data_IF_111595684857
#
_entry.id   IF_111595684857
#
_cell.length_a   1.000
_cell.length_b   1.000
_cell.length_c   1.000
_cell.angle_alpha   90.00
_cell.angle_beta   90.00
_cell.angle_gamma   90.00
#
_symmetry.space_group_name_H-M   'P 1'
#
loop_
_entity.id
_entity.type
_entity.pdbx_description
1 polymer ?
#
# COMPACT_ATOMS: atom_id res chain seq x y z
N UNK A 1 -6.86 42.66 19.24
CA UNK A 1 -7.52 43.19 17.84
C UNK A 1 -6.41 43.31 16.77
N UNK A 2 -6.40 43.50 15.69
CA UNK A 2 -5.56 42.80 14.91
C UNK A 2 -5.67 41.64 13.73
N UNK A 3 -6.60 42.14 12.60
CA UNK A 3 -7.26 41.69 11.57
C UNK A 3 -6.22 41.27 10.56
N UNK A 4 -5.45 39.67 10.68
CA UNK A 4 -4.47 39.16 9.60
C UNK A 4 -5.49 38.98 8.45
N UNK A 5 -6.04 39.26 7.60
CA UNK A 5 -6.96 38.73 6.60
C UNK A 5 -6.15 37.89 5.43
N UNK A 6 -5.96 36.94 5.59
CA UNK A 6 -5.83 35.89 4.93
C UNK A 6 -6.11 35.34 3.73
N UNK A 7 -6.24 36.34 2.18
CA UNK A 7 -6.71 35.96 1.37
C UNK A 7 -6.57 34.88 0.59
N UNK A 8 -7.75 33.60 0.81
CA UNK A 8 -7.74 32.76 -0.12
C UNK A 8 -7.98 32.28 -1.72
N UNK A 9 -6.60 31.86 -1.87
CA UNK A 9 -5.78 31.93 -3.50
C UNK A 9 -6.03 30.31 -3.90
N UNK A 10 -7.29 29.87 -3.27
CA UNK A 10 -7.46 28.15 -4.01
C UNK A 10 -8.41 28.38 -5.40
N UNK A 11 -8.16 29.22 -6.18
CA UNK A 11 -9.53 29.18 -7.15
C UNK A 11 -8.74 29.57 -9.00
N UNK A 12 -8.37 28.45 -9.46
CA UNK A 12 -7.75 28.56 -10.80
C UNK A 12 -8.09 26.96 -11.25
N UNK A 13 -8.16 27.03 -12.33
CA UNK A 13 -8.11 25.46 -13.34
C UNK A 13 -9.25 25.28 -13.86
N UNK A 14 -10.42 25.34 -13.73
CA UNK A 14 -12.07 24.59 -14.45
C UNK A 14 -12.72 25.54 -14.73
N UNK A 15 -12.23 26.67 -15.55
CA UNK A 15 -12.73 27.66 -16.37
C UNK A 15 -13.82 27.03 -17.48
N UNK A 16 -14.38 25.71 -17.25
CA UNK A 16 -14.81 25.05 -18.13
C UNK A 16 -15.94 26.20 -19.39
N UNK A 17 -15.86 26.14 -19.89
CA UNK A 17 -16.70 27.02 -21.16
C UNK A 17 -17.57 25.62 -21.69
N UNK A 18 -18.92 26.01 -21.43
CA UNK A 18 -20.22 25.55 -21.57
C UNK A 18 -20.82 25.19 -22.89
N UNK A 19 -20.12 24.21 -23.46
CA UNK A 19 -20.25 23.28 -24.73
C UNK A 19 -21.50 22.76 -25.07
N UNK A 20 -22.42 24.00 -25.66
CA UNK A 20 -23.60 24.26 -25.98
C UNK A 20 -24.01 22.51 -26.39
N UNK A 21 -25.70 22.69 -26.20
CA UNK A 21 -26.24 21.02 -26.10
C UNK A 21 -26.12 20.63 -27.76
N UNK A 22 -25.83 21.16 -28.60
CA UNK A 22 -25.85 20.84 -29.45
C UNK A 22 -24.65 19.55 -29.93
N UNK A 23 -23.50 19.68 -29.20
CA UNK A 23 -22.49 18.86 -29.45
C UNK A 23 -23.24 17.76 -28.99
N UNK A 24 -23.75 17.33 -27.70
CA UNK A 24 -24.10 15.69 -27.16
C UNK A 24 -24.97 14.94 -28.79
N UNK A 25 -25.77 15.63 -29.16
CA UNK A 25 -26.28 15.23 -30.75
C UNK A 25 -25.66 14.76 -31.39
N UNK A 26 -24.75 15.53 -31.92
CA UNK A 26 -23.28 15.60 -32.65
C UNK A 26 -22.53 14.10 -32.75
N UNK A 27 -22.16 14.23 -31.00
CA UNK A 27 -21.30 13.34 -31.45
C UNK A 27 -22.25 11.53 -31.05
N UNK A 28 -23.63 11.77 -30.80
CA UNK A 28 -24.47 10.57 -31.10
C UNK A 28 -24.37 10.37 -31.82
N UNK A 29 -24.55 10.93 -33.15
CA UNK A 29 -24.62 10.48 -34.48
C UNK A 29 -23.30 10.68 -34.84
N UNK A 30 -21.81 10.81 -34.84
CA UNK A 30 -20.49 10.28 -34.71
C UNK A 30 -20.58 8.88 -34.82
N UNK A 31 -20.99 8.70 -33.34
CA UNK A 31 -21.01 7.55 -32.88
C UNK A 31 -21.41 6.58 -33.45
N UNK A 32 -23.08 6.44 -33.94
CA UNK A 32 -23.50 5.99 -34.57
C UNK A 32 -23.20 5.68 -35.76
N UNK A 33 -22.48 6.50 -36.89
CA UNK A 33 -22.30 6.68 -37.71
C UNK A 33 -20.42 6.13 -38.06
N UNK A 34 -20.31 5.78 -36.86
CA UNK A 34 -19.12 4.50 -36.89
C UNK A 34 -19.40 3.66 -36.26
N UNK A 35 -20.01 3.08 -35.34
CA UNK A 35 -20.57 1.74 -35.86
C UNK A 35 -21.36 0.63 -36.69
N UNK A 36 -22.04 1.89 -37.75
CA UNK A 36 -22.88 1.39 -38.44
C UNK A 36 -21.65 0.92 -39.89
N UNK A 37 -20.12 1.53 -39.85
CA UNK A 37 -19.18 1.29 -40.74
C UNK A 37 -18.59 -0.25 -39.93
N UNK A 38 -18.60 -0.60 -38.73
CA UNK A 38 -17.62 -2.02 -38.39
C UNK A 38 -16.98 -1.15 -37.78
N UNK A 39 -16.28 -2.16 -36.90
CA UNK A 39 -14.66 -1.89 -36.89
C UNK A 39 -14.32 -2.54 -37.71
N UNK A 40 -13.07 -1.98 -38.44
CA UNK A 40 -12.24 -2.98 -39.03
C UNK A 40 -11.28 -3.23 -38.10
N UNK A 41 -10.64 -4.45 -37.83
CA UNK A 41 -9.88 -5.18 -37.00
C UNK A 41 -8.20 -5.02 -37.50
N UNK A 42 -8.06 -3.75 -38.42
CA UNK A 42 -7.10 -2.89 -37.94
C UNK A 42 -6.71 -2.29 -37.02
N UNK A 43 -5.72 -1.74 -36.58
CA UNK A 43 -4.96 -0.81 -35.35
C UNK A 43 -5.67 0.49 -35.97
N UNK A 44 -5.41 0.87 -37.11
CA UNK A 44 -5.22 2.48 -37.40
C UNK A 44 -6.43 3.25 -37.32
N UNK A 45 -7.78 2.52 -36.68
CA UNK A 45 -8.77 2.69 -36.12
C UNK A 45 -9.32 3.40 -34.84
N UNK A 46 -7.82 2.75 -34.00
CA UNK A 46 -8.04 2.72 -32.83
C UNK A 46 -7.15 4.15 -32.21
N UNK A 47 -5.83 4.61 -33.22
CA UNK A 47 -6.06 6.01 -33.26
C UNK A 47 -6.74 6.86 -33.49
N UNK A 48 -7.82 6.75 -33.17
CA UNK A 48 -9.00 8.24 -33.10
C UNK A 48 -10.17 7.71 -31.94
N UNK A 49 -9.74 7.67 -30.71
CA UNK A 49 -10.45 7.62 -29.99
C UNK A 49 -10.92 8.72 -29.41
N UNK A 50 -10.78 9.67 -29.64
CA UNK A 50 -11.53 11.02 -29.82
C UNK A 50 -13.11 10.86 -29.53
N UNK A 51 -13.55 10.27 -30.76
CA UNK A 51 -15.41 9.80 -30.51
C UNK A 51 -15.70 9.33 -29.16
N UNK A 52 -15.17 8.64 -28.90
CA UNK A 52 -15.98 7.63 -27.71
C UNK A 52 -15.10 8.65 -26.29
N UNK A 53 -13.59 9.28 -26.39
CA UNK A 53 -13.81 10.59 -25.40
C UNK A 53 -14.49 11.51 -25.25
N UNK A 54 -14.95 11.92 -26.17
CA UNK A 54 -15.89 13.21 -26.20
C UNK A 54 -17.32 12.40 -25.77
N UNK A 55 -18.13 11.54 -26.33
CA UNK A 55 -18.96 10.78 -25.80
C UNK A 55 -18.86 10.34 -24.41
N UNK A 56 -17.80 10.21 -23.79
CA UNK A 56 -17.78 9.77 -22.15
C UNK A 56 -17.83 11.18 -21.56
N UNK A 57 -17.41 11.76 -21.68
CA UNK A 57 -16.88 13.10 -21.48
C UNK A 57 -17.99 14.02 -21.33
N UNK A 58 -19.05 13.60 -22.54
CA UNK A 58 -20.72 14.12 -22.22
C UNK A 58 -21.50 13.56 -21.40
N UNK A 59 -21.15 12.29 -21.18
CA UNK A 59 -21.98 11.57 -20.09
C UNK A 59 -21.71 11.68 -18.66
N UNK A 60 -20.07 12.11 -19.01
CA UNK A 60 -19.27 13.02 -17.28
C UNK A 60 -19.77 14.00 -16.84
N UNK A 61 -19.68 15.03 -17.63
CA UNK A 61 -20.17 16.08 -17.41
C UNK A 61 -21.76 16.98 -18.12
N UNK A 62 -22.72 16.38 -18.68
CA UNK A 62 -24.40 16.53 -18.80
C UNK A 62 -24.82 16.99 -17.55
N UNK A 63 -25.47 18.04 -17.20
CA UNK A 63 -26.63 17.93 -16.25
C UNK A 63 -27.41 16.78 -15.90
N UNK A 64 -27.34 15.87 -14.54
CA UNK A 64 -28.49 14.93 -14.64
C UNK A 64 -29.63 15.26 -15.06
N UNK A 65 -30.83 14.14 -15.65
CA UNK A 65 -32.09 14.44 -16.29
C UNK A 65 -31.93 14.99 -17.40
N UNK A 66 -31.14 15.76 -17.66
CA UNK A 66 -30.81 16.59 -18.93
C UNK A 66 -31.04 16.34 -20.16
N UNK A 67 -31.70 16.89 -21.35
CA UNK A 67 -31.90 15.89 -22.71
C UNK A 67 -30.31 15.69 -23.30
N UNK A 68 -29.30 16.17 -22.76
CA UNK A 68 -27.98 16.33 -22.91
C UNK A 68 -27.45 15.08 -22.63
N UNK A 69 -27.94 14.74 -20.98
CA UNK A 69 -27.44 13.53 -20.19
C UNK A 69 -28.11 11.97 -21.24
N UNK A 70 -29.56 12.47 -21.23
CA UNK A 70 -30.31 11.04 -21.65
C UNK A 70 -30.12 10.77 -23.28
N UNK A 71 -29.62 11.71 -24.24
CA UNK A 71 -28.85 11.69 -25.10
C UNK A 71 -27.69 10.79 -25.46
N UNK A 72 -26.48 11.60 -24.48
CA UNK A 72 -25.44 11.08 -24.12
C UNK A 72 -25.14 9.49 -23.83
N UNK A 73 -26.24 9.10 -22.98
CA UNK A 73 -26.41 8.03 -22.27
C UNK A 73 -26.64 6.75 -23.05
N UNK A 74 -28.32 7.46 -24.19
CA UNK A 74 -28.20 6.35 -24.59
C UNK A 74 -27.15 6.19 -26.26
N UNK A 75 -26.88 6.96 -26.72
CA UNK A 75 -25.76 7.03 -27.65
C UNK A 75 -24.48 5.77 -26.96
N UNK A 76 -23.96 6.06 -25.27
CA UNK A 76 -23.49 5.29 -24.59
C UNK A 76 -23.92 3.74 -24.71
N UNK A 77 -25.24 3.48 -24.28
CA UNK A 77 -25.93 2.20 -24.36
C UNK A 77 -25.52 1.59 -25.98
N UNK A 78 -25.80 2.28 -27.33
CA UNK A 78 -25.70 2.04 -28.35
C UNK A 78 -24.35 1.42 -28.91
N UNK A 79 -23.27 1.85 -28.00
CA UNK A 79 -22.30 1.78 -28.76
C UNK A 79 -21.86 0.17 -27.66
N UNK A 80 -22.00 0.72 -26.22
CA UNK A 80 -21.93 -0.60 -25.40
C UNK A 80 -22.32 -2.40 -26.16
N UNK A 81 -23.14 -2.20 -26.71
CA UNK A 81 -23.69 -3.07 -27.65
C UNK A 81 -22.07 -4.07 -28.68
N UNK A 82 -21.19 -3.05 -28.52
CA UNK A 82 -19.88 -3.92 -29.66
C UNK A 82 -18.62 -3.74 -28.28
N UNK A 83 -18.61 -4.68 -27.74
CA UNK A 83 -16.83 -4.95 -26.55
C UNK A 83 -15.74 -4.06 -27.01
N UNK A 84 -15.78 -3.76 -28.15
CA UNK A 84 -14.63 -2.60 -28.28
C UNK A 84 -15.03 -1.17 -28.37
N UNK A 85 -16.32 -0.85 -28.55
CA UNK A 85 -16.34 0.36 -28.09
C UNK A 85 -17.29 0.77 -26.85
N UNK A 86 -16.99 -0.35 -26.02
CA UNK A 86 -17.41 -0.44 -24.34
C UNK A 86 -16.12 -0.34 -24.03
N UNK A 87 -14.74 -1.18 -24.38
CA UNK A 87 -13.38 -0.69 -23.53
C UNK A 87 -13.11 0.85 -23.87
N UNK A 88 -13.23 1.05 -25.31
CA UNK A 88 -12.93 2.56 -25.28
C UNK A 88 -13.89 3.62 -24.36
N UNK A 89 -15.04 3.37 -23.99
CA UNK A 89 -15.78 4.14 -23.38
C UNK A 89 -15.53 4.03 -21.68
N UNK A 90 -15.11 3.04 -21.65
CA UNK A 90 -14.30 2.73 -19.86
C UNK A 90 -12.99 3.10 -20.15
N UNK A 91 -11.98 3.19 -20.84
CA UNK A 91 -10.73 3.75 -20.40
C UNK A 91 -10.61 4.97 -20.37
N UNK A 92 -12.11 5.77 -21.39
CA UNK A 92 -12.42 7.03 -21.67
C UNK A 92 -12.58 7.92 -20.16
N UNK A 93 -13.56 7.02 -19.29
CA UNK A 93 -14.27 7.51 -18.20
C UNK A 93 -13.16 7.56 -17.08
N UNK A 94 -12.23 5.76 -17.43
CA UNK A 94 -11.24 5.98 -16.03
C UNK A 94 -9.86 7.30 -16.15
N UNK A 95 -9.77 7.48 -17.93
CA UNK A 95 -8.78 8.94 -18.13
C UNK A 95 -9.71 10.35 -17.73
N UNK A 96 -10.59 10.40 -17.77
CA UNK A 96 -11.21 11.68 -17.44
C UNK A 96 -11.65 11.70 -15.35
N UNK A 97 -11.53 10.63 -14.96
CA UNK A 97 -11.57 10.51 -13.52
C UNK A 97 -10.49 10.71 -13.09
N UNK A 98 -9.35 10.60 -13.68
CA UNK A 98 -8.09 10.77 -13.55
C UNK A 98 -7.22 11.92 -13.87
N UNK A 99 -8.12 12.58 -14.26
CA UNK A 99 -7.73 14.16 -14.91
C UNK A 99 -6.61 14.24 -15.79
N UNK A 100 -6.18 13.00 -16.51
CA UNK A 100 -4.94 13.15 -17.11
C UNK A 100 -3.53 12.86 -16.12
N UNK A 101 -3.92 12.65 -14.96
CA UNK A 101 -2.60 11.84 -13.99
C UNK A 101 -2.44 10.15 -14.62
N UNK A 102 -2.45 10.26 -15.76
CA UNK A 102 -2.35 8.89 -16.14
C UNK A 102 -0.81 7.46 -16.52
N UNK A 103 -0.08 8.38 -15.60
CA UNK A 103 1.07 7.76 -15.04
C UNK A 103 1.04 7.88 -13.47
N UNK A 104 0.49 8.27 -12.68
CA UNK A 104 0.56 7.88 -11.34
C UNK A 104 -0.18 7.03 -10.59
N UNK A 105 0.07 5.89 -9.40
CA UNK A 105 -0.64 5.25 -9.16
C UNK A 105 -2.16 5.88 -8.41
N UNK A 106 -2.90 5.26 -8.62
CA UNK A 106 -3.97 5.57 -7.77
C UNK A 106 -4.07 5.78 -6.33
N UNK A 107 -3.40 4.77 -5.40
CA UNK A 107 -2.81 4.98 -4.28
C UNK A 107 -2.35 6.54 -3.96
N UNK A 108 -2.05 7.17 -5.37
CA UNK A 108 -1.27 8.72 -4.83
C UNK A 108 -2.26 9.64 -5.20
N UNK A 109 -3.73 9.45 -5.27
CA UNK A 109 -4.52 10.27 -6.10
C UNK A 109 -5.56 10.51 -5.14
N UNK A 110 -6.70 11.45 -5.08
CA UNK A 110 -7.80 11.86 -4.45
C UNK A 110 -9.25 11.07 -5.08
N UNK A 111 -9.97 9.80 -4.55
CA UNK A 111 -10.74 9.28 -4.65
C UNK A 111 -11.99 10.45 -5.43
N UNK A 112 -12.54 10.55 -6.40
CA UNK A 112 -13.52 11.18 -7.10
C UNK A 112 -15.13 10.36 -7.49
N UNK A 113 -16.08 11.13 -7.11
CA UNK A 113 -17.25 10.48 -6.66
C UNK A 113 -17.93 10.52 -8.26
N UNK A 114 -18.19 9.29 -8.90
CA UNK A 114 -18.73 8.94 -10.46
C UNK A 114 -20.53 9.65 -10.16
N UNK A 115 -20.16 10.69 -11.23
CA UNK A 115 -21.50 11.04 -11.91
C UNK A 115 -22.84 10.04 -11.82
N UNK A 116 -23.66 10.26 -11.05
CA UNK A 116 -24.85 9.32 -11.05
C UNK A 116 -25.60 8.73 -12.79
N UNK A 117 -25.33 9.44 -13.80
CA UNK A 117 -25.38 8.76 -15.07
C UNK A 117 -24.27 8.02 -15.56
N UNK A 118 -23.36 8.19 -15.35
CA UNK A 118 -21.40 7.20 -15.50
C UNK A 118 -22.29 6.09 -14.28
N UNK A 119 -22.58 5.82 -13.27
CA UNK A 119 -22.74 5.00 -12.16
C UNK A 119 -23.65 4.34 -12.78
N UNK A 120 -25.03 5.01 -13.20
CA UNK A 120 -26.32 3.87 -13.78
C UNK A 120 -25.54 3.48 -15.43
N UNK A 121 -24.59 3.90 -15.74
CA UNK A 121 -24.23 3.04 -17.08
C UNK A 121 -23.35 1.83 -17.01
N UNK A 122 -22.72 2.02 -15.89
CA UNK A 122 -21.91 0.95 -15.41
C UNK A 122 -22.24 -0.23 -14.68
N UNK A 123 -23.36 -0.12 -13.97
CA UNK A 123 -24.06 -1.10 -13.31
C UNK A 123 -25.12 -1.33 -14.01
N UNK A 124 -25.79 -1.02 -14.96
CA UNK A 124 -26.52 -1.38 -15.63
C UNK A 124 -26.81 -2.89 -16.49
N UNK A 125 -27.71 -3.32 -16.17
CA UNK A 125 -27.64 -5.41 -16.13
C UNK A 125 -27.36 -5.59 -17.85
N UNK A 126 -26.96 -6.58 -17.50
CA UNK A 126 -26.49 -6.71 -19.14
C UNK A 126 -27.35 -8.53 -19.05
N UNK A 127 -28.26 -8.50 -19.66
CA UNK A 127 -28.87 -10.01 -19.26
C UNK A 127 -28.24 -11.08 -20.11
N UNK A 128 -27.81 -11.10 -21.19
CA UNK A 128 -26.66 -12.35 -21.64
C UNK A 128 -25.24 -12.94 -20.57
N UNK A 129 -25.71 -12.51 -19.57
CA UNK A 129 -24.67 -12.25 -18.69
C UNK A 129 -24.77 -13.71 -18.21
N UNK A 130 -23.23 -14.61 -18.39
CA UNK A 130 -23.49 -16.02 -18.17
C UNK A 130 -23.19 -16.48 -16.50
N UNK A 131 -23.20 -15.51 -15.96
CA UNK A 131 -22.70 -15.66 -14.35
C UNK A 131 -23.88 -14.88 -13.72
N UNK A 132 -25.24 -14.88 -14.37
CA UNK A 132 -26.43 -14.11 -13.92
C UNK A 132 -26.12 -12.21 -13.92
N UNK A 133 -27.07 -12.11 -13.80
CA UNK A 133 -27.70 -10.17 -14.09
C UNK A 133 -26.67 -9.17 -13.04
N UNK A 134 -25.38 -9.63 -13.87
CA UNK A 134 -24.13 -8.51 -13.57
C UNK A 134 -24.64 -7.07 -14.26
N UNK A 135 -23.55 -6.50 -13.69
CA UNK A 135 -23.54 -4.88 -13.53
C UNK A 135 -22.73 -5.26 -15.21
N UNK A 136 -22.93 -3.98 -16.31
CA UNK A 136 -22.02 -4.11 -17.40
C UNK A 136 -21.05 -3.97 -17.47
N UNK A 137 -20.09 -3.37 -16.49
CA UNK A 137 -18.87 -3.52 -16.46
C UNK A 137 -18.29 -4.29 -15.63
N UNK A 138 -18.81 -5.18 -14.85
CA UNK A 138 -18.47 -6.57 -14.36
C UNK A 138 -18.57 -7.83 -15.45
N UNK A 139 -19.50 -7.51 -15.73
CA UNK A 139 -19.69 -8.18 -17.27
C UNK A 139 -18.63 -8.28 -18.53
N UNK A 140 -17.82 -6.83 -18.60
CA UNK A 140 -17.03 -6.71 -19.21
C UNK A 140 -15.95 -7.45 -18.44
N UNK A 141 -15.32 -7.04 -17.28
CA UNK A 141 -14.13 -8.10 -16.79
C UNK A 141 -14.51 -9.24 -16.50
N UNK A 142 -15.24 -9.67 -16.69
CA UNK A 142 -15.72 -11.31 -16.60
C UNK A 142 -15.28 -12.20 -18.06
N UNK A 143 -15.08 -11.40 -18.68
CA UNK A 143 -15.25 -11.21 -20.39
C UNK A 143 -13.51 -12.25 -20.40
N UNK A 144 -12.74 -12.74 -21.48
CA UNK A 144 -11.61 -13.03 -21.65
C UNK A 144 -11.16 -11.61 -22.17
N UNK A 145 -9.72 -11.28 -21.86
CA UNK A 145 -9.53 -10.24 -22.27
C UNK A 145 -9.11 -11.22 -23.93
N UNK A 146 -9.70 -10.05 -24.71
CA UNK A 146 -9.40 -9.82 -25.69
C UNK A 146 -8.39 -9.44 -26.71
N UNK A 147 -7.25 -10.02 -26.95
CA UNK A 147 -5.67 -9.74 -27.92
C UNK A 147 -6.06 -8.63 -28.41
N UNK A 148 -6.43 -7.82 -28.00
CA UNK A 148 -6.01 -6.50 -29.16
C UNK A 148 -5.17 -5.65 -28.93
N UNK A 149 -4.16 -5.51 -30.20
CA UNK A 149 -3.37 -4.52 -30.19
C UNK A 149 -3.03 -3.00 -29.79
N UNK A 150 -2.67 -2.77 -28.47
CA UNK A 150 -2.55 -1.24 -28.41
C UNK A 150 -1.88 -1.20 -26.90
N UNK A 151 -1.31 -0.47 -26.49
CA UNK A 151 -0.33 -0.07 -24.88
C UNK A 151 -1.68 -0.40 -24.16
N UNK A 152 -2.24 -1.44 -24.30
CA UNK A 152 -3.71 -1.64 -23.22
C UNK A 152 -3.75 -2.82 -22.64
N UNK A 153 -2.64 -4.32 -23.00
CA UNK A 153 -2.19 -4.78 -22.15
C UNK A 153 -2.17 -4.68 -20.46
N UNK A 154 -3.64 -5.40 -19.67
CA UNK A 154 -3.85 -4.85 -18.28
C UNK A 154 -5.06 -3.50 -18.30
N UNK A 155 -5.42 -3.51 -19.28
CA UNK A 155 -7.09 -2.74 -19.10
C UNK A 155 -7.55 -3.51 -18.29
N UNK A 156 -7.89 -4.45 -18.21
CA UNK A 156 -8.80 -5.07 -17.13
C UNK A 156 -8.42 -4.94 -15.23
N UNK A 157 -7.23 -5.11 -15.57
CA UNK A 157 -6.71 -4.73 -13.98
C UNK A 157 -6.79 -3.10 -13.78
N UNK A 158 -6.11 -2.12 -14.60
CA UNK A 158 -6.39 -0.73 -14.27
C UNK A 158 -7.81 -0.28 -14.37
N UNK A 159 -8.85 -1.02 -14.76
CA UNK A 159 -10.33 -0.71 -14.44
C UNK A 159 -10.75 -1.02 -13.07
N UNK A 160 -10.75 -2.49 -12.58
CA UNK A 160 -10.73 -2.85 -11.79
C UNK A 160 -9.72 -1.74 -10.54
N UNK A 161 -8.58 -1.25 -10.52
CA UNK A 161 -7.54 -0.56 -9.73
C UNK A 161 -8.83 0.99 -9.74
N UNK A 162 -8.65 1.17 -10.98
CA UNK A 162 -10.10 2.61 -10.83
C UNK A 162 -11.61 2.71 -10.15
N UNK A 163 -12.28 0.93 -10.45
CA UNK A 163 -13.56 1.21 -9.79
C UNK A 163 -13.26 1.16 -8.19
N UNK A 164 -12.62 0.32 -7.95
CA UNK A 164 -12.20 0.39 -6.15
C UNK A 164 -11.54 1.57 -6.28
N UNK A 165 -10.93 2.59 -6.63
CA UNK A 165 -10.43 3.74 -6.08
C UNK A 165 -11.97 4.74 -6.40
N UNK A 166 -12.82 4.41 -7.49
CA UNK A 166 -13.89 5.20 -7.42
C UNK A 166 -15.10 4.88 -6.38
N UNK A 167 -15.26 3.63 -6.07
CA UNK A 167 -15.76 2.78 -4.80
C UNK A 167 -15.82 3.70 -3.44
N UNK A 168 -14.30 3.99 -3.66
CA UNK A 168 -13.84 4.59 -2.14
C UNK A 168 -13.91 6.23 -2.21
N UNK A 169 -14.56 6.99 -3.12
CA UNK A 169 -15.10 8.06 -3.54
C UNK A 169 -16.64 8.32 -2.85
N UNK A 170 -17.59 6.82 -2.46
CA UNK A 170 -18.83 7.08 -2.07
C UNK A 170 -19.06 7.28 -0.50
N UNK A 171 -20.11 8.21 -0.15
CA UNK A 171 -19.82 8.98 1.56
C UNK A 171 -20.13 8.22 2.22
N UNK A 172 -19.10 7.55 3.25
CA UNK A 172 -18.85 7.01 4.56
C UNK A 172 -19.57 7.64 5.05
N UNK A 173 -19.81 9.13 5.05
CA UNK A 173 -21.06 9.97 6.32
C UNK A 173 -22.71 9.70 6.32
N UNK A 174 -22.86 8.99 5.41
CA UNK A 174 -24.64 8.64 5.26
C UNK A 174 -24.38 7.28 5.79
N UNK A 175 -23.48 6.79 5.41
CA UNK A 175 -23.61 5.71 5.79
C UNK A 175 -23.50 4.84 6.74
N UNK A 176 -22.96 5.60 7.84
CA UNK A 176 -22.58 5.44 9.34
C UNK A 176 -23.66 5.00 10.45
N UNK A 177 -24.86 4.96 9.94
CA UNK A 177 -26.01 4.70 10.81
C UNK A 177 -26.69 3.04 10.44
N UNK A 178 -26.58 2.59 9.14
CA UNK A 178 -27.54 1.85 8.72
C UNK A 178 -26.96 0.65 7.37
N UNK A 179 -25.68 0.03 7.73
CA UNK A 179 -24.98 -0.93 7.04
C UNK A 179 -24.82 -1.05 5.49
N UNK A 180 -25.48 -0.14 4.71
CA UNK A 180 -25.77 -0.30 3.23
C UNK A 180 -24.54 -0.13 2.53
N UNK A 181 -23.96 -0.75 1.79
CA UNK A 181 -23.12 -0.02 0.47
C UNK A 181 -23.22 0.57 -0.35
N UNK A 182 -22.60 1.84 -1.05
CA UNK A 182 -23.06 2.71 -2.13
C UNK A 182 -23.33 1.64 -3.74
N UNK A 183 -23.79 2.61 -4.86
CA UNK A 183 -23.58 1.65 -6.07
C UNK A 183 -22.44 0.80 -6.87
N UNK A 184 -21.07 1.57 -6.18
CA UNK A 184 -20.25 0.86 -6.36
C UNK A 184 -19.53 -0.53 -5.65
N UNK A 185 -19.40 -0.09 -4.50
CA UNK A 185 -19.06 -0.53 -3.21
C UNK A 185 -19.83 -1.99 -2.48
N UNK A 186 -21.13 -1.75 -3.10
CA UNK A 186 -22.11 -3.02 -2.95
C UNK A 186 -21.88 -4.40 -3.82
N UNK A 187 -21.26 -4.28 -5.11
CA UNK A 187 -20.76 -5.27 -5.87
C UNK A 187 -19.39 -5.53 -5.82
N UNK A 188 -18.81 -4.74 -5.23
CA UNK A 188 -17.15 -5.16 -4.41
C UNK A 188 -17.32 -6.01 -3.52
N UNK A 189 -18.22 -5.77 -2.36
CA UNK A 189 -18.17 -6.41 -1.35
C UNK A 189 -18.80 -8.14 -1.43
N UNK A 190 -19.40 -8.13 -2.84
CA UNK A 190 -19.43 -9.66 -3.04
C UNK A 190 -18.97 -9.87 -4.38
N UNK A 191 -18.02 -10.04 -5.21
CA UNK A 191 -17.81 -9.66 -6.37
C UNK A 191 -16.62 -11.31 -6.04
N UNK A 192 -16.29 -12.55 -6.96
CA UNK A 192 -15.50 -13.15 -7.46
C UNK A 192 -14.49 -13.04 -8.19
N UNK A 193 -14.48 -12.01 -9.01
CA UNK A 193 -13.65 -11.42 -10.10
C UNK A 193 -12.01 -11.28 -10.00
N UNK A 194 -11.73 -11.70 -10.95
CA UNK A 194 -10.12 -11.70 -10.52
C UNK A 194 -9.19 -10.20 -10.07
N UNK A 195 -9.54 -9.85 -11.38
CA UNK A 195 -9.04 -8.42 -11.37
C UNK A 195 -9.19 -7.33 -10.70
N UNK A 196 -11.03 -7.43 -9.48
CA UNK A 196 -11.38 -6.51 -8.80
C UNK A 196 -10.91 -6.83 -7.14
N UNK A 197 -10.53 -8.47 -7.00
CA UNK A 197 -10.13 -8.90 -5.90
C UNK A 197 -8.20 -8.76 -6.01
N UNK A 198 -7.89 -8.79 -6.86
CA UNK A 198 -6.37 -8.21 -7.07
C UNK A 198 -6.76 -6.53 -7.03
N UNK A 199 -7.67 -5.84 -7.52
CA UNK A 199 -7.29 -4.30 -7.50
C UNK A 199 -7.68 -3.89 -5.63
N UNK A 200 -8.78 -5.27 -4.85
CA UNK A 200 -9.32 -4.52 -3.66
C UNK A 200 -7.75 -4.84 -2.95
N UNK A 201 -6.86 -5.92 -3.07
CA UNK A 201 -6.28 -6.31 -2.15
C UNK A 201 -4.80 -5.64 -2.18
N UNK A 202 -4.48 -4.92 -3.95
CA UNK A 202 -3.82 -3.87 -4.03
C UNK A 202 -4.24 -2.75 -3.25
N UNK A 203 -5.63 -2.16 -2.87
CA UNK A 203 -5.94 -1.22 -2.61
C UNK A 203 -5.20 -1.13 -0.54
N UNK A 204 -5.62 -2.33 -0.48
CA UNK A 204 -5.66 -2.83 1.00
C UNK A 204 -4.53 -2.88 1.18
N UNK A 205 -2.80 -3.24 -0.10
CA UNK A 205 -1.28 -3.44 0.59
C UNK A 205 -1.20 -2.15 0.40
N UNK A 206 -1.18 -0.94 -0.38
CA UNK A 206 -1.18 0.63 -0.62
C UNK A 206 -1.91 0.82 1.14
N UNK A 207 -3.02 1.05 1.54
CA UNK A 207 -3.50 1.23 2.84
C UNK A 207 -2.53 0.83 4.03
N UNK A 208 -2.04 -0.22 3.93
CA UNK A 208 -1.09 -0.85 5.24
C UNK A 208 -0.20 0.29 4.72
N UNK A 209 0.62 0.09 3.65
CA UNK A 209 1.78 0.64 3.27
C UNK A 209 2.39 2.00 3.83
N UNK A 210 0.73 3.11 3.49
CA UNK A 210 0.82 4.57 3.71
C UNK A 210 0.72 4.62 5.52
N UNK A 211 -0.13 3.99 5.96
CA UNK A 211 -0.34 3.94 7.30
C UNK A 211 1.86 3.13 8.65
N UNK A 212 1.69 2.28 7.70
CA UNK A 212 3.13 2.30 8.11
C UNK A 212 4.29 3.43 8.06
N UNK A 213 4.24 4.11 7.01
CA UNK A 213 5.51 4.82 6.08
C UNK A 213 4.72 6.37 7.29
N UNK A 214 3.39 6.35 7.72
CA UNK A 214 3.19 8.12 8.37
C UNK A 214 3.03 7.39 10.11
N UNK A 215 2.69 6.21 10.57
CA UNK A 215 3.02 6.23 12.14
C UNK A 215 3.57 7.25 12.39
N UNK A 216 3.08 7.85 13.22
CA UNK A 216 3.43 9.06 14.07
C UNK A 216 4.04 10.17 13.39
N UNK A 217 3.71 10.70 12.04
CA UNK A 217 4.10 11.59 11.35
C UNK A 217 2.33 12.52 11.46
N UNK A 218 1.95 13.91 12.37
CA UNK A 218 0.95 14.77 12.38
C UNK A 218 0.73 15.04 11.32
N UNK A 219 1.11 15.38 10.46
CA UNK A 219 1.81 16.01 9.20
C UNK A 219 0.42 15.39 8.09
N UNK A 220 -0.91 15.52 8.25
CA UNK A 220 -2.08 14.75 7.85
C UNK A 220 -2.87 16.24 6.74
N UNK A 221 -1.86 17.48 6.95
CA UNK A 221 -2.22 18.35 6.18
C UNK A 221 -1.57 18.06 4.68
N UNK A 222 -0.82 17.74 4.08
CA UNK A 222 -0.14 17.31 3.25
C UNK A 222 0.10 15.77 2.04
N UNK A 223 -0.88 15.22 2.48
CA UNK A 223 -1.16 13.83 1.55
C UNK A 223 -2.40 13.29 1.98
N UNK A 224 -3.18 13.14 0.64
CA UNK A 224 -4.41 12.06 0.35
C UNK A 224 -4.08 10.90 0.72
N UNK A 225 -4.50 10.34 1.24
CA UNK A 225 -4.56 8.93 1.43
C UNK A 225 -6.09 8.11 1.35
N UNK A 226 -6.02 7.94 -0.05
CA UNK A 226 -6.82 6.81 -0.52
C UNK A 226 -7.62 6.08 0.12
N UNK A 227 -6.64 5.38 0.82
CA UNK A 227 -7.09 3.89 1.29
C UNK A 227 -6.33 3.65 3.14
N UNK A 228 -6.88 4.64 3.56
CA UNK A 228 -7.26 4.49 5.15
C UNK A 228 -7.93 3.44 5.15
N UNK A 229 -7.37 2.31 6.45
CA UNK A 229 -8.51 1.43 6.59
C UNK A 229 -9.13 1.62 7.81
N UNK A 230 -8.80 2.64 8.75
CA UNK A 230 -9.69 3.11 9.84
C UNK A 230 -9.64 4.25 9.94
N UNK A 231 -10.83 5.27 10.97
CA UNK A 231 -11.09 6.04 10.96
C UNK A 231 -11.15 6.14 13.38
N UNK A 232 -11.06 7.33 13.49
CA UNK A 232 -11.64 7.41 15.29
C UNK A 232 -12.77 6.83 15.25
N UNK A 233 -13.83 6.33 13.91
CA UNK A 233 -15.22 6.47 14.16
C UNK A 233 -15.46 5.00 13.49
N UNK A 234 -14.28 4.36 13.52
CA UNK A 234 -14.21 2.89 13.25
C UNK A 234 -13.58 2.13 11.92
N UNK A 235 -13.96 1.46 11.15
CA UNK A 235 -13.34 1.11 9.74
C UNK A 235 -13.94 1.57 8.36
N UNK A 236 -13.15 2.14 7.35
CA UNK A 236 -13.63 2.90 6.03
C UNK A 236 -14.78 1.80 5.49
N UNK A 237 -14.94 2.60 4.59
CA UNK A 237 -15.71 1.87 3.53
C UNK A 237 -14.88 0.84 2.82
N UNK A 238 -13.28 1.05 2.73
CA UNK A 238 -12.32 -0.19 1.82
C UNK A 238 -12.13 -1.24 3.43
N UNK A 239 -12.87 -1.26 4.18
CA UNK A 239 -12.08 -2.34 5.03
C UNK A 239 -13.71 -3.07 5.52
N UNK A 240 -14.48 -2.42 5.15
CA UNK A 240 -16.05 -2.76 5.19
C UNK A 240 -16.42 -3.41 4.13
N UNK A 241 -15.59 -3.24 2.99
CA UNK A 241 -15.80 -4.09 1.78
C UNK A 241 -15.12 -5.39 1.79
N UNK A 242 -13.51 -5.00 2.06
CA UNK A 242 -12.67 -6.05 2.21
C UNK A 242 -13.34 -6.88 3.12
N UNK A 243 -13.69 -6.78 4.41
CA UNK A 243 -13.79 -7.84 5.50
C UNK A 243 -15.61 -8.81 4.88
N UNK A 244 -16.29 -7.80 4.31
CA UNK A 244 -17.79 -8.49 3.64
C UNK A 244 -17.64 -9.61 2.09
N UNK A 245 -16.36 -8.94 1.62
CA UNK A 245 -16.12 -9.75 0.54
C UNK A 245 -15.63 -11.57 0.89
N UNK A 246 -16.38 -12.52 0.16
CA UNK A 246 -16.33 -13.87 0.90
C UNK A 246 -15.06 -14.85 0.31
N UNK A 247 -14.35 -13.61 -1.19
CA UNK A 247 -13.38 -14.60 -2.05
C UNK A 247 -11.81 -14.01 -1.41
N UNK A 248 -11.82 -12.97 -0.59
CA UNK A 248 -10.75 -12.59 0.00
C UNK A 248 -10.10 -13.21 1.18
N UNK A 249 -8.77 -13.49 1.70
CA UNK A 249 -7.90 -12.93 0.81
C UNK A 249 -8.03 -14.12 -0.56
N UNK A 250 -7.59 -13.25 -1.77
CA UNK A 250 -6.85 -15.11 -2.78
C UNK A 250 -5.93 -14.82 -2.38
N UNK A 251 -4.89 -15.65 -2.16
CA UNK A 251 -3.74 -16.22 -2.27
C UNK A 251 -3.23 -16.31 -3.64
N UNK A 252 -1.59 -15.55 -3.70
CA UNK A 252 -1.31 -16.01 -5.45
C UNK A 252 -0.81 -17.24 -5.78
N UNK A 253 -0.57 -17.47 -6.72
CA UNK A 253 0.09 -18.70 -7.04
C UNK A 253 1.19 -19.26 -6.56
N UNK A 254 1.78 -19.89 -6.06
CA UNK A 254 2.75 -20.39 -5.55
C UNK A 254 4.38 -19.92 -6.27
N UNK A 255 5.45 -19.15 -5.94
CA UNK A 255 6.49 -18.69 -6.96
C UNK A 255 6.93 -20.03 -7.12
N UNK A 256 7.96 -20.36 -8.08
CA UNK A 256 8.70 -21.34 -8.72
C UNK A 256 9.51 -20.78 -7.75
N UNK A 257 10.24 -20.04 -7.36
CA UNK A 257 12.11 -19.66 -6.64
C UNK A 257 11.25 -19.13 -5.70
N UNK A 258 12.31 -18.66 -4.47
CA UNK A 258 12.26 -17.80 -3.41
C UNK A 258 11.98 -16.54 -3.06
N UNK A 259 10.79 -15.90 -2.58
CA UNK A 259 10.31 -14.38 -2.50
C UNK A 259 11.18 -13.83 -1.99
N UNK A 260 11.64 -12.38 -2.74
CA UNK A 260 12.86 -11.71 -2.43
C UNK A 260 12.33 -11.09 -0.91
N UNK A 261 13.76 -10.76 -0.38
CA UNK A 261 12.95 -10.11 1.06
C UNK A 261 12.75 -8.92 1.85
N UNK A 262 12.66 -8.54 0.49
CA UNK A 262 11.97 -6.79 0.32
C UNK A 262 9.92 -7.11 0.11
N UNK A 263 9.76 -8.30 -0.25
CA UNK A 263 8.20 -8.73 -0.50
C UNK A 263 7.48 -8.43 1.07
N UNK A 264 7.00 -7.40 1.18
CA UNK A 264 5.73 -7.62 2.62
C UNK A 264 4.49 -8.69 2.04
N UNK A 265 4.38 -8.82 2.83
CA UNK A 265 2.59 -9.89 2.70
C UNK A 265 1.72 -9.22 3.35
N UNK A 266 1.43 -8.66 2.67
CA UNK A 266 -0.03 -8.04 3.24
C UNK A 266 -0.91 -8.73 2.94
N UNK A 267 -1.50 -10.07 2.38
CA UNK A 267 -2.43 -11.17 2.42
C UNK A 267 -1.98 -11.46 3.93
N UNK A 268 -1.39 -11.87 4.84
CA UNK A 268 -1.52 -12.31 5.96
C UNK A 268 -2.38 -11.05 6.70
N UNK A 269 -2.03 -10.10 6.71
CA UNK A 269 -3.19 -9.05 7.24
C UNK A 269 -4.67 -8.98 6.83
N UNK A 270 -4.72 -9.14 5.17
CA UNK A 270 -5.99 -9.06 5.26
C UNK A 270 -6.87 -10.88 5.70
N UNK A 271 -5.70 -11.49 5.88
CA UNK A 271 -6.47 -12.97 6.25
C UNK A 271 -6.43 -12.63 8.27
N UNK A 272 -6.02 -12.19 8.66
CA UNK A 272 -5.82 -11.92 10.08
C UNK A 272 -7.35 -10.91 10.17
N UNK A 273 -7.70 -9.72 9.26
CA UNK A 273 -8.43 -8.77 9.45
C UNK A 273 -10.04 -9.62 9.13
N UNK A 274 -9.99 -10.78 8.01
CA UNK A 274 -11.35 -11.93 8.13
C UNK A 274 -11.23 -12.65 8.99
N UNK A 275 -10.60 -12.64 10.38
CA UNK A 275 -10.31 -13.77 11.24
C UNK A 275 -9.73 -15.31 10.50
N UNK A 276 -8.96 -15.50 9.55
CA UNK A 276 -8.58 -16.29 8.81
C UNK A 276 -6.87 -16.65 9.28
N UNK A 277 -6.84 -17.18 10.58
CA UNK A 277 -5.52 -17.40 11.27
C UNK A 277 -5.01 -18.43 10.17
N UNK A 278 -6.06 -19.36 9.91
CA UNK A 278 -5.65 -20.94 9.13
C UNK A 278 -4.44 -20.65 7.77
N UNK A 279 -4.73 -19.23 7.46
CA UNK A 279 -3.93 -18.57 6.31
C UNK A 279 -2.61 -18.30 6.12
N UNK A 280 -1.92 -18.29 7.65
CA UNK A 280 -1.07 -17.56 7.89
C UNK A 280 0.08 -18.73 7.50
N UNK A 281 0.18 -19.80 8.02
CA UNK A 281 1.09 -20.75 7.41
C UNK A 281 1.04 -21.17 5.43
N UNK A 282 0.22 -21.16 5.04
CA UNK A 282 -0.08 -20.72 3.55
C UNK A 282 0.06 -19.65 2.96
N UNK A 283 0.27 -18.16 3.80
CA UNK A 283 1.14 -17.26 3.06
C UNK A 283 2.38 -16.82 3.53
N UNK A 284 2.66 -18.08 4.27
CA UNK A 284 3.82 -17.51 4.71
C UNK A 284 4.86 -18.68 3.66
N UNK A 285 4.56 -19.74 3.39
CA UNK A 285 5.21 -20.74 2.03
C UNK A 285 5.17 -19.84 1.19
N UNK A 286 4.25 -18.95 0.62
CA UNK A 286 3.83 -18.43 -0.56
C UNK A 286 4.62 -16.76 -0.61
N UNK A 287 4.66 -15.97 0.20
CA UNK A 287 5.55 -15.07 0.64
C UNK A 287 6.70 -14.53 1.37
N UNK A 288 7.37 -15.51 1.36
CA UNK A 288 8.22 -16.17 2.60
C UNK A 288 8.10 -15.23 3.74
N UNK A 289 9.26 -16.07 4.97
CA UNK A 289 9.33 -15.47 6.62
C UNK A 289 9.36 -14.19 6.71
N UNK A 290 10.20 -13.62 6.26
CA UNK A 290 10.81 -12.03 6.44
C UNK A 290 9.29 -11.21 6.01
N UNK A 291 8.35 -11.62 5.10
CA UNK A 291 8.05 -11.07 4.16
C UNK A 291 6.52 -10.96 4.96
N UNK A 292 6.10 -11.76 5.85
CA UNK A 292 4.94 -11.91 6.84
C UNK A 292 5.42 -11.56 8.34
N UNK A 293 6.72 -11.62 8.58
CA UNK A 293 7.29 -11.01 9.86
C UNK A 293 7.30 -9.45 10.06
N UNK A 294 7.30 -8.69 8.49
CA UNK A 294 7.53 -7.57 8.17
C UNK A 294 5.74 -7.07 8.19
N UNK A 295 5.22 -7.80 7.80
CA UNK A 295 3.66 -7.19 7.33
C UNK A 295 3.46 -7.72 8.80
N UNK A 296 3.32 -8.36 9.96
CA UNK A 296 2.61 -8.41 11.07
C UNK A 296 3.30 -7.59 12.15
N UNK A 297 4.79 -6.78 12.01
CA UNK A 297 4.90 -5.59 12.62
C UNK A 297 4.41 -4.46 12.09
N UNK A 298 4.48 -4.54 10.81
CA UNK A 298 3.69 -3.26 10.03
C UNK A 298 1.77 -3.18 11.01
N UNK A 299 1.22 -4.47 10.40
CA UNK A 299 -0.37 -4.91 10.95
C UNK A 299 0.12 -4.01 13.08
N UNK A 300 0.93 -4.48 13.19
CA UNK A 300 1.13 -4.01 15.19
C UNK A 300 0.89 -2.21 14.75
N UNK A 301 1.25 -1.79 14.02
CA UNK A 301 1.75 -0.22 14.42
C UNK A 301 0.12 0.07 13.56
N UNK A 302 -0.88 -0.26 13.01
CA UNK A 302 -2.08 0.35 12.29
C UNK A 302 -2.98 0.74 13.47
N UNK A 303 -3.52 1.68 13.35
CA UNK A 303 -4.80 2.72 14.09
C UNK A 303 -5.83 1.49 13.95
N UNK A 304 -5.89 0.34 14.24
CA UNK A 304 -6.99 -0.77 14.26
C UNK A 304 -7.57 -0.95 15.15
N UNK A 305 -8.34 -1.56 15.32
CA UNK A 305 -9.15 -2.09 16.38
C UNK A 305 -8.25 -3.50 17.16
N UNK A 306 -8.28 -3.35 18.70
CA UNK A 306 -7.48 -4.19 19.40
C UNK A 306 -7.51 -5.15 19.13
N UNK A 307 -8.43 -6.09 18.59
CA UNK A 307 -8.78 -7.35 18.01
C UNK A 307 -7.86 -7.75 16.80
N UNK A 308 -7.93 -6.63 15.82
CA UNK A 308 -7.14 -6.96 14.95
C UNK A 308 -5.48 -6.96 15.14
N UNK A 309 -5.57 -6.15 15.91
CA UNK A 309 -3.70 -5.98 17.05
C UNK A 309 -3.23 -7.41 17.51
N UNK A 310 -4.36 -7.65 18.56
CA UNK A 310 -3.87 -9.25 19.15
C UNK A 310 -3.79 -10.32 18.60
N UNK A 311 -4.63 -10.12 17.18
CA UNK A 311 -4.68 -11.40 16.15
C UNK A 311 -3.06 -11.03 15.33
N UNK A 312 -2.89 -9.62 15.20
CA UNK A 312 -1.27 -9.72 14.81
C UNK A 312 -0.08 -10.31 15.91
N UNK A 313 -0.51 -9.76 17.08
CA UNK A 313 0.61 -10.42 18.36
C UNK A 313 0.09 -12.18 18.81
N UNK A 314 -0.71 -12.74 18.54
CA UNK A 314 -1.11 -14.34 18.18
C UNK A 314 -0.29 -15.13 17.20
N UNK A 315 -0.73 -14.41 15.96
CA UNK A 315 0.08 -14.83 14.74
C UNK A 315 1.87 -14.80 14.98
N UNK A 316 2.54 -13.88 15.42
CA UNK A 316 3.73 -13.49 15.64
C UNK A 316 4.19 -14.82 16.83
N UNK A 317 3.30 -15.11 17.71
CA UNK A 317 3.79 -15.88 18.57
C UNK A 317 3.31 -17.60 18.63
N UNK A 318 2.99 -17.55 17.18
CA UNK A 318 2.41 -19.16 17.05
C UNK A 318 3.47 -18.96 15.49
N UNK A 319 4.44 -18.47 15.16
CA UNK A 319 4.99 -19.09 13.92
C UNK A 319 6.12 -20.36 14.41
N UNK A 320 5.55 -21.10 13.19
CA UNK A 320 6.29 -22.48 12.84
C UNK A 320 7.73 -22.24 12.17
N UNK A 321 7.81 -21.54 11.71
CA UNK A 321 8.69 -21.62 10.86
C UNK A 321 10.12 -20.90 10.91
N UNK A 322 11.30 -21.71 11.26
CA UNK A 322 12.51 -21.41 12.17
C UNK A 322 12.73 -19.44 11.53
N UNK A 323 13.09 -19.54 10.22
CA UNK A 323 13.76 -18.42 9.53
C UNK A 323 12.68 -17.25 9.95
N UNK A 324 11.86 -17.65 10.37
CA UNK A 324 10.35 -16.51 10.53
C UNK A 324 10.78 -15.99 12.30
N UNK A 325 10.40 -17.26 13.30
CA UNK A 325 11.49 -16.80 14.44
C UNK A 325 12.77 -16.05 14.93
N UNK A 326 13.90 -16.38 14.07
CA UNK A 326 14.90 -15.66 13.57
C UNK A 326 14.57 -14.40 13.29
N UNK A 327 13.64 -14.22 12.40
CA UNK A 327 13.64 -12.86 11.65
C UNK A 327 12.95 -11.91 13.15
N UNK A 328 12.26 -12.51 13.71
CA UNK A 328 11.67 -11.88 15.10
C UNK A 328 12.53 -11.56 16.18
N UNK A 329 13.27 -12.43 16.12
CA UNK A 329 14.75 -12.68 17.20
C UNK A 329 15.29 -11.37 16.84
N UNK A 330 15.60 -11.55 15.78
CA UNK A 330 16.69 -10.28 14.93
C UNK A 330 16.39 -8.85 15.09
N UNK A 331 14.65 -8.45 14.77
CA UNK A 331 14.36 -7.40 15.13
C UNK A 331 14.29 -7.16 16.55
N UNK A 332 14.51 -7.78 17.51
CA UNK A 332 14.03 -7.70 19.06
C UNK A 332 14.82 -7.04 19.17
N UNK A 333 16.56 -7.61 18.86
CA UNK A 333 17.92 -7.41 18.80
C UNK A 333 17.73 -5.22 18.72
N UNK A 334 17.19 -5.06 17.27
CA UNK A 334 17.56 -3.81 16.56
C UNK A 334 16.54 -2.94 17.65
N UNK A 335 15.73 -3.59 18.74
CA UNK A 335 14.52 -2.53 19.48
C UNK A 335 13.42 -2.48 19.40
N UNK A 336 13.04 -3.17 18.82
CA UNK A 336 11.71 -3.80 18.02
C UNK A 336 10.63 -3.85 19.04
N UNK A 337 10.27 -3.06 20.38
CA UNK A 337 9.48 -3.97 21.60
C UNK A 337 8.59 -4.71 21.08
N UNK A 338 7.66 -4.72 20.20
CA UNK A 338 6.76 -5.10 19.50
C UNK A 338 7.49 -7.04 18.85
N UNK A 339 8.17 -7.06 18.59
CA UNK A 339 8.71 -8.03 18.23
C UNK A 339 9.99 -9.00 19.90
N UNK A 340 10.20 -7.90 20.65
CA UNK A 340 10.78 -8.61 21.97
C UNK A 340 9.76 -9.19 22.87
N UNK A 341 8.56 -8.46 23.25
CA UNK A 341 7.49 -9.10 23.33
C UNK A 341 7.06 -10.25 22.70
N UNK A 342 6.94 -10.58 21.31
CA UNK A 342 6.84 -11.51 20.60
C UNK A 342 7.55 -12.75 20.63
N UNK A 343 8.97 -12.67 21.02
CA UNK A 343 10.32 -13.63 20.87
C UNK A 343 9.91 -13.76 22.69
N UNK A 344 9.61 -13.11 23.53
CA UNK A 344 9.62 -13.60 24.78
C UNK A 344 8.53 -14.46 25.32
N UNK A 345 7.33 -13.92 24.63
CA UNK A 345 6.11 -14.70 24.83
C UNK A 345 5.97 -15.93 24.55
N UNK A 346 6.65 -16.33 23.36
CA UNK A 346 6.94 -17.54 22.86
C UNK A 346 8.00 -18.44 22.80
N UNK A 347 8.94 -17.67 23.77
CA UNK A 347 10.04 -18.07 24.24
C UNK A 347 10.93 -18.09 22.71
N UNK A 348 10.77 -18.15 21.88
CA UNK A 348 11.96 -18.21 20.91
C UNK A 348 13.66 -17.73 21.18
N UNK A 349 14.24 -18.30 20.30
CA UNK A 349 15.76 -18.08 20.52
C UNK A 349 16.47 -18.58 19.17
N UNK A 350 17.65 -17.26 18.63
CA UNK A 350 17.96 -17.76 17.12
C UNK A 350 18.44 -19.11 17.28
N UNK A 351 18.18 -19.66 16.24
CA UNK A 351 18.34 -21.05 15.81
C UNK A 351 20.19 -21.53 15.25
N UNK A 352 20.50 -20.18 14.60
CA UNK A 352 21.82 -19.91 14.16
C UNK A 352 22.78 -19.85 15.61
N UNK A 353 22.47 -19.30 16.69
CA UNK A 353 23.31 -19.21 18.08
C UNK A 353 23.53 -20.54 18.48
N UNK A 354 24.42 -20.80 19.26
CA UNK A 354 24.92 -21.88 20.25
C UNK A 354 24.20 -21.10 21.50
N UNK A 355 24.87 -22.16 22.50
CA UNK A 355 24.70 -21.80 24.26
C UNK A 355 24.98 -20.17 24.57
N UNK A 356 26.42 -20.11 24.62
CA UNK A 356 27.17 -18.65 24.50
C UNK A 356 26.20 -17.39 24.06
N UNK A 357 26.20 -17.75 22.55
CA UNK A 357 25.13 -16.07 22.31
C UNK A 357 23.54 -16.37 22.38
N UNK A 358 23.25 -17.84 22.64
CA UNK A 358 21.95 -17.47 23.50
C UNK A 358 21.69 -16.74 25.08
N UNK A 359 22.98 -17.41 25.54
CA UNK A 359 22.56 -16.24 27.21
C UNK A 359 22.88 -14.66 26.82
N UNK A 360 23.71 -14.40 25.74
CA UNK A 360 23.80 -13.08 25.40
C UNK A 360 22.47 -12.78 24.66
N UNK A 361 21.46 -13.34 23.86
CA UNK A 361 20.21 -13.28 23.33
C UNK A 361 19.21 -12.70 24.47
N UNK A 362 19.60 -13.73 25.54
CA UNK A 362 18.36 -13.58 26.56
C UNK A 362 18.72 -12.12 27.69
N UNK A 363 19.71 -11.87 27.77
CA UNK A 363 20.20 -10.77 27.53
C UNK A 363 20.07 -9.22 27.30
N UNK A 364 19.89 -9.71 26.43
CA UNK A 364 19.57 -8.35 25.11
C UNK A 364 18.23 -8.12 24.71
N UNK A 365 17.46 -9.06 25.41
CA UNK A 365 15.74 -9.10 25.18
C UNK A 365 15.36 -9.19 26.93
N UNK A 366 15.89 -8.71 27.92
CA UNK A 366 15.31 -8.49 29.34
C UNK A 366 15.00 -9.97 29.65
N UNK A 367 15.06 -10.81 29.05
CA UNK A 367 14.94 -12.19 29.67
C UNK A 367 15.40 -12.90 30.76
N UNK A 368 15.35 -12.29 32.16
CA UNK A 368 16.33 -12.41 33.30
C UNK A 368 16.18 -13.41 33.73
N UNK A 369 14.94 -14.25 34.32
CA UNK A 369 15.47 -15.58 34.82
C UNK A 369 15.78 -16.85 33.74
N UNK A 370 15.60 -16.63 32.66
CA UNK A 370 16.52 -17.26 31.80
C UNK A 370 17.45 -17.12 31.75
N UNK A 371 18.07 -15.97 31.71
CA UNK A 371 19.53 -15.13 31.55
C UNK A 371 20.18 -15.55 32.62
N UNK A 372 19.65 -15.72 34.09
CA UNK A 372 20.34 -15.86 35.15
C UNK A 372 20.75 -17.45 35.64
N UNK A 373 19.42 -18.17 34.48
CA UNK A 373 19.59 -19.29 35.23
C UNK A 373 21.03 -20.34 33.86
N UNK A 374 21.32 -19.57 32.61
CA UNK A 374 21.96 -20.13 31.34
C UNK A 374 23.71 -19.38 31.64
N UNK A 375 23.51 -18.08 32.08
CA UNK A 375 25.01 -17.58 32.64
C UNK A 375 24.86 -17.24 33.89
N UNK A 376 24.65 -17.97 34.86
CA UNK A 376 24.69 -17.44 36.75
C UNK A 376 25.91 -16.66 37.00
N UNK A 377 26.87 -16.94 36.50
CA UNK A 377 28.05 -16.01 36.84
C UNK A 377 28.46 -14.98 35.68
N UNK A 378 27.64 -14.70 34.38
CA UNK A 378 27.91 -13.85 33.24
C UNK A 378 29.43 -14.03 33.35
N UNK A 379 29.85 -15.12 32.46
CA UNK A 379 30.85 -15.66 31.90
C UNK A 379 30.51 -15.42 30.38
N UNK A 380 29.52 -16.02 29.65
CA UNK A 380 28.92 -16.09 28.52
C UNK A 380 28.99 -14.57 28.04
N UNK A 381 28.43 -13.79 28.98
CA UNK A 381 28.10 -12.32 28.47
C UNK A 381 29.65 -11.40 28.21
N UNK A 382 30.29 -12.12 29.39
CA UNK A 382 31.48 -10.99 29.17
C UNK A 382 32.60 -11.42 27.93
N UNK A 383 32.72 -12.68 27.78
CA UNK A 383 33.30 -13.37 26.69
C UNK A 383 33.00 -13.14 25.64
N UNK A 384 31.80 -12.63 25.23
CA UNK A 384 31.04 -12.33 24.14
C UNK A 384 31.56 -10.81 23.87
N UNK A 385 31.46 -9.81 25.24
CA UNK A 385 31.58 -8.51 25.51
C UNK A 385 33.00 -7.80 24.59
N UNK A 386 34.27 -9.06 25.56
CA UNK A 386 35.43 -8.77 25.33
C UNK A 386 36.39 -9.25 23.98
N UNK A 387 35.23 -10.25 23.38
CA UNK A 387 35.62 -10.65 21.70
C UNK A 387 34.97 -9.71 20.19
N UNK A 388 34.34 -8.49 20.94
CA UNK A 388 33.43 -7.78 20.42
C UNK A 388 34.35 -6.77 19.60
N UNK A 389 35.24 -6.10 19.74
CA UNK A 389 36.20 -5.15 19.50
C UNK A 389 37.10 -5.15 18.35
N UNK A 390 37.22 -6.98 18.31
CA UNK A 390 38.39 -7.56 17.38
C UNK A 390 37.28 -8.15 16.50
N UNK A 391 36.38 -9.04 16.53
CA UNK A 391 35.34 -9.26 15.53
C UNK A 391 34.40 -7.99 14.76
N UNK A 392 34.54 -6.78 15.33
CA UNK A 392 33.84 -6.15 14.31
C UNK A 392 34.43 -5.05 13.80
N UNK A 393 35.91 -5.87 13.17
CA UNK A 393 37.01 -4.64 12.58
C UNK A 393 37.30 -5.87 11.30
N UNK A 394 36.55 -7.59 11.14
CA UNK A 394 36.90 -8.45 9.81
C UNK A 394 35.31 -7.95 9.59
N UNK A 395 35.10 -7.33 8.26
CA UNK A 395 33.93 -7.26 7.67
C UNK A 395 33.68 -8.26 6.79
N UNK A 396 34.70 -9.56 6.26
CA UNK A 396 34.10 -10.46 5.38
C UNK A 396 33.54 -11.55 6.11
N UNK A 397 32.51 -11.72 7.43
CA UNK A 397 31.74 -12.33 8.07
C UNK A 397 30.18 -12.05 7.72
N UNK A 398 29.64 -13.08 7.11
CA UNK A 398 28.00 -13.19 6.65
C UNK A 398 27.55 -12.92 7.99
N UNK A 399 27.96 -12.63 8.90
CA UNK A 399 27.02 -12.49 9.95
C UNK A 399 26.97 -11.20 10.82
N UNK A 400 27.44 -10.05 10.04
CA UNK A 400 27.98 -8.96 10.96
C UNK A 400 26.55 -8.27 11.65
N UNK A 401 25.39 -8.33 11.07
CA UNK A 401 23.83 -8.23 11.23
C UNK A 401 23.68 -8.44 12.77
N UNK A 402 23.79 -9.97 12.95
CA UNK A 402 23.69 -10.02 14.35
C UNK A 402 24.39 -9.54 15.45
N UNK A 403 25.68 -9.59 14.68
CA UNK A 403 26.46 -9.14 16.28
C UNK A 403 26.34 -7.67 16.40
N UNK A 404 26.50 -6.77 15.77
CA UNK A 404 26.11 -5.38 15.67
C UNK A 404 24.24 -5.54 16.46
N UNK A 405 23.85 -6.36 16.42
CA UNK A 405 22.18 -6.13 16.87
C UNK A 405 22.48 -6.67 18.10
N UNK A 406 23.09 -7.99 18.47
CA UNK A 406 23.11 -7.78 19.86
C UNK A 406 24.15 -7.18 20.94
N UNK A 407 25.18 -6.23 20.38
CA UNK A 407 26.13 -4.98 20.57
C UNK A 407 24.43 -3.96 21.08
N UNK A 408 23.79 -3.38 20.10
CA UNK A 408 22.41 -2.24 20.45
C UNK A 408 21.64 -3.58 21.61
N UNK A 409 21.43 -4.18 21.70
CA UNK A 409 20.52 -4.81 22.47
C UNK A 409 20.74 -4.80 24.20
N UNK A 410 22.14 -5.25 24.66
CA UNK A 410 22.84 -5.35 25.37
C UNK A 410 23.10 -4.09 25.92
N UNK A 411 23.16 -2.96 25.34
CA UNK A 411 23.72 -1.39 25.80
C UNK A 411 21.99 -0.91 25.88
N UNK A 412 21.38 -1.96 25.52
CA UNK A 412 19.86 -0.57 25.37
C UNK A 412 19.41 -1.67 27.19
N UNK A 413 19.49 -2.95 27.25
CA UNK A 413 19.19 -3.75 28.07
C UNK A 413 19.72 -3.67 29.63
N UNK A 414 21.12 -2.81 29.28
CA UNK A 414 21.84 -2.41 31.07
C UNK A 414 21.25 -0.88 30.98
N UNK A 415 20.79 -0.01 30.58
CA UNK A 415 20.32 1.49 30.43
C UNK A 415 18.62 1.08 30.88
N UNK A 416 18.04 0.05 30.54
CA UNK A 416 16.73 -0.04 30.80
C UNK A 416 16.15 -0.75 32.23
N UNK A 417 17.58 -1.75 32.70
CA UNK A 417 17.79 -2.57 33.96
C UNK A 417 18.88 -1.87 35.21
N UNK A 418 19.70 -1.27 35.05
CA UNK A 418 20.54 -0.87 35.85
C UNK A 418 21.38 -1.53 36.08
N UNK A 419 21.39 -3.24 35.47
CA UNK A 419 22.85 -4.36 35.64
C UNK A 419 24.12 -3.61 34.83
N UNK A 420 24.86 -4.07 35.34
CA UNK A 420 26.67 -3.12 35.45
C UNK A 420 26.81 -3.60 33.76
N UNK A 421 27.42 -2.48 32.90
CA UNK A 421 27.60 -2.35 31.91
C UNK A 421 28.82 -3.83 31.75
N UNK A 422 28.20 -4.67 30.64
CA UNK A 422 29.76 -5.78 30.53
C UNK A 422 30.22 -5.31 29.48
N UNK A 423 30.14 -4.41 28.49
CA UNK A 423 31.02 -3.93 27.98
C UNK A 423 32.33 -3.39 28.43
N UNK A 424 33.80 -4.28 27.79
CA UNK A 424 34.80 -3.51 28.20
C UNK A 424 34.90 -1.95 27.56
N UNK A 425 35.35 -1.35 29.14
CA UNK A 425 35.19 0.05 28.71
C UNK A 425 36.22 0.58 27.42
N UNK A 426 35.75 1.49 26.91
CA UNK A 426 36.23 2.13 25.93
C UNK A 426 37.91 2.22 26.12
N UNK A 427 38.98 2.00 24.92
CA UNK A 427 40.59 2.02 25.77
C UNK A 427 40.53 3.60 26.23
N UNK A 428 40.80 4.23 27.22
CA UNK A 428 41.25 5.62 27.53
C UNK A 428 42.07 5.72 26.32
N UNK A 429 41.88 6.57 25.30
CA UNK A 429 42.69 6.88 23.57
C UNK A 429 44.11 7.94 24.13
N UNK A 430 45.18 6.84 24.41
CA UNK A 430 46.00 6.91 25.44
C UNK A 430 46.75 8.56 25.02
N UNK A 431 46.52 9.41 25.59
CA UNK A 431 46.41 10.59 25.65
C UNK A 431 47.43 11.15 24.80
N UNK A 432 45.89 11.70 23.52
CA UNK A 432 46.64 11.83 22.03
C UNK A 432 47.72 13.41 22.65
N UNK A 433 49.21 12.66 22.52
CA UNK A 433 49.98 13.98 23.11
C UNK A 433 49.75 15.59 22.98
N UNK A 434 49.09 16.11 23.08
CA UNK A 434 48.18 17.13 23.30
C UNK A 434 48.63 17.92 22.14
N UNK A 435 47.99 17.77 20.54
CA UNK A 435 48.15 18.27 19.45
C UNK A 435 48.97 19.72 20.00
N UNK A 436 49.82 20.76 19.43
CA UNK A 436 49.41 21.69 20.12
C UNK A 436 49.08 22.91 18.89
N UNK A 437 48.10 23.22 19.90
CA UNK A 437 47.21 24.42 19.27
C UNK A 437 47.02 24.75 18.20
N UNK A 438 46.25 24.20 17.36
CA UNK A 438 46.13 24.97 16.18
C UNK A 438 45.08 26.15 16.41
N UNK A 439 45.83 27.45 16.19
CA UNK A 439 45.35 28.52 16.82
C UNK A 439 44.31 28.53 15.30
N UNK A 440 42.81 28.92 16.46
CA UNK A 440 41.84 29.30 14.84
C UNK A 440 42.45 30.61 14.39
N UNK A 441 42.54 31.51 13.65
CA UNK A 441 43.06 32.05 12.64
C UNK A 441 41.68 32.54 13.00
N UNK A 442 41.34 34.27 12.52
CA UNK A 442 40.23 34.80 12.64
C UNK A 442 39.23 34.71 11.20
N UNK A 443 38.14 34.26 11.37
CA UNK A 443 36.59 33.76 10.52
C UNK A 443 36.88 34.30 9.27
N UNK A 444 37.64 33.47 8.63
CA UNK A 444 37.30 34.03 7.26
C UNK A 444 36.25 33.09 6.11
N UNK A 445 35.58 33.93 5.85
CA UNK A 445 34.18 33.86 5.36
C UNK A 445 34.23 33.01 4.40
N UNK A 446 33.83 31.91 4.37
CA UNK A 446 33.32 30.39 3.02
C UNK A 446 32.40 31.39 2.11
N UNK A 447 33.10 31.31 1.03
CA UNK A 447 32.09 32.00 -0.16
C UNK A 447 30.86 31.17 -0.13
N UNK A 448 29.86 31.40 0.07
CA UNK A 448 28.72 30.87 -0.44
C UNK A 448 28.11 31.25 -1.77
N UNK A 449 28.81 30.59 -3.15
CA UNK A 449 28.43 30.60 -4.33
C UNK A 449 28.45 29.60 -5.37
N UNK A 450 27.17 29.03 -4.70
CA UNK A 450 26.92 27.56 -5.47
C UNK A 450 26.22 28.05 -6.17
N UNK A 451 26.00 28.49 -7.20
CA UNK A 451 25.29 28.77 -8.80
C UNK A 451 25.12 27.71 -9.55
N UNK A 452 24.50 26.93 -9.50
CA UNK A 452 24.09 25.67 -10.32
C UNK A 452 23.47 25.94 -11.77
N UNK A 453 23.97 26.82 -12.72
CA UNK A 453 23.62 27.30 -13.90
C UNK A 453 23.10 26.24 -14.83
N UNK A 454 21.99 25.37 -14.76
CA UNK A 454 21.47 24.51 -15.44
C UNK A 454 21.04 25.14 -16.90
N UNK A 455 21.99 25.10 -17.65
CA UNK A 455 21.33 25.45 -19.07
C UNK A 455 20.87 24.32 -19.91
N UNK A 456 19.31 24.26 -20.12
CA UNK A 456 19.22 23.62 -21.24
C UNK A 456 19.27 23.51 -22.52
N UNK A 457 20.23 23.17 -23.62
CA UNK A 457 20.35 23.30 -24.90
C UNK A 457 19.28 22.37 -25.67
N UNK A 458 18.88 23.37 -26.83
CA UNK A 458 18.02 23.05 -27.40
C UNK A 458 18.71 22.52 -28.62
N UNK A 459 18.38 21.22 -29.39
CA UNK A 459 19.09 20.87 -30.68
C UNK A 459 18.13 19.84 -31.21
#
# INVERSE_FOLDING_TARGET
>A
MGDGGGADRQGSGLRGAARRPAGAWIQAVRVRRRLARGFDQYPLLSRRPRVFRELALTVWTAPEGSRTSRIALRAAREAAENPLALRELLAAFCTEALGGAFGRGFAFLRPRPLPPPVTAFLLERVEDARQGPSGRVFSFLAAPELPLPGPASGTHRRLAEWLVHAAMAEDDTELAVGQAFGPLSDPLARTDQPDLLAALSSAFSSGVHDAAHYAGRTDEARAVRPYRLWRDTGPTLLTRVLTANPHLPVLPPPSDGDPPWYTHAPDVLLALLKGRHDLVGPVLRRRGPHGVVSSLSDGLSLPGPSEFTEACRQALRQLEHPVARDDVCRRALYGHEKMRAAAVDAGYLPSVFDEEHRAVFLFATEQWERYDAADPDGRFLTAFCASYPERSLNHDCLNDDWMYALSRGIRSAVLSSGRPDPMPKPPKSAETPSSPTRHHGPVGSWPTSFTNGFGFGTH
#
